data_IF_734402596550
#
_entry.id   IF_734402596550
#
_cell.length_a   1.000
_cell.length_b   1.000
_cell.length_c   1.000
_cell.angle_alpha   90.00
_cell.angle_beta   90.00
_cell.angle_gamma   90.00
#
_symmetry.space_group_name_H-M   'P 1'
#
loop_
_entity.id
_entity.type
_entity.pdbx_description
1 polymer ?
#
# COMPACT_ATOMS: atom_id res chain seq x y z
N UNK A 1 -6.25 -13.50 27.92
CA UNK A 1 -7.25 -12.79 26.95
C UNK A 1 -6.84 -11.00 27.10
N UNK A 2 -6.16 -10.31 27.63
CA UNK A 2 -5.80 -8.94 27.72
C UNK A 2 -6.86 -8.25 27.42
N UNK A 3 -7.60 -7.55 27.99
CA UNK A 3 -8.26 -6.70 27.91
C UNK A 3 -7.82 -5.37 26.75
N UNK A 4 -8.02 -5.92 25.23
CA UNK A 4 -7.89 -4.60 24.32
C UNK A 4 -8.32 -4.04 24.49
N UNK A 5 -8.25 -2.30 24.60
CA UNK A 5 -8.59 -1.76 24.86
C UNK A 5 -9.37 -0.90 22.96
N UNK A 6 -11.01 -0.87 23.31
CA UNK A 6 -11.77 -0.54 22.10
C UNK A 6 -10.85 0.78 21.52
N UNK A 7 -11.00 0.41 19.98
CA UNK A 7 -10.49 1.89 19.47
C UNK A 7 -10.73 3.15 19.53
N UNK A 8 -12.12 3.36 19.88
CA UNK A 8 -12.97 4.50 20.18
C UNK A 8 -12.20 5.19 21.38
N UNK A 9 -11.92 4.54 22.57
CA UNK A 9 -11.75 4.59 23.58
C UNK A 9 -10.38 5.57 23.58
N UNK A 10 -9.27 4.56 22.88
CA UNK A 10 -8.01 5.08 22.93
C UNK A 10 -7.94 6.11 21.95
N UNK A 11 -8.10 6.27 21.11
CA UNK A 11 -9.06 7.41 20.69
C UNK A 11 -9.35 8.89 21.09
N UNK A 12 -10.23 8.54 21.74
CA UNK A 12 -10.89 9.58 22.62
C UNK A 12 -10.25 10.13 23.88
N UNK A 13 -9.17 8.58 24.50
CA UNK A 13 -8.39 9.75 25.28
C UNK A 13 -7.10 9.86 24.52
N UNK A 14 -6.75 9.62 23.81
CA UNK A 14 -5.43 10.94 22.72
C UNK A 14 -6.03 11.56 22.49
N UNK A 15 -7.28 12.16 21.63
CA UNK A 15 -7.66 13.08 21.01
C UNK A 15 -8.33 13.98 22.29
N UNK A 16 -8.98 13.43 23.29
CA UNK A 16 -9.66 14.08 24.23
C UNK A 16 -8.51 14.89 25.48
N UNK A 17 -7.36 14.14 25.65
CA UNK A 17 -6.88 14.24 27.07
C UNK A 17 -6.03 15.40 26.31
N UNK A 18 -5.35 14.89 25.04
CA UNK A 18 -3.77 15.83 24.66
C UNK A 18 -4.81 17.21 24.25
N UNK A 19 -6.35 17.35 23.73
CA UNK A 19 -6.50 18.38 23.31
C UNK A 19 -7.14 19.40 24.59
N UNK A 20 -7.18 18.80 25.69
CA UNK A 20 -8.08 19.26 27.24
C UNK A 20 -7.19 19.50 27.54
N UNK A 21 -5.58 19.31 27.67
CA UNK A 21 -4.52 19.49 28.38
C UNK A 21 -3.78 20.89 27.48
N UNK A 22 -3.75 20.63 26.28
CA UNK A 22 -3.41 21.84 25.53
C UNK A 22 -4.65 23.21 24.92
N UNK A 23 -5.56 22.66 25.44
CA UNK A 23 -6.87 23.56 24.94
C UNK A 23 -6.68 24.42 26.56
N UNK A 24 -6.44 23.93 27.62
CA UNK A 24 -6.69 24.36 28.90
C UNK A 24 -5.44 25.35 29.17
N UNK A 25 -4.00 24.78 28.95
CA UNK A 25 -2.60 25.61 28.61
C UNK A 25 -2.90 26.77 27.85
N UNK A 26 -3.49 26.44 26.52
CA UNK A 26 -3.88 27.51 25.32
C UNK A 26 -4.62 28.61 25.50
N UNK A 27 -5.38 28.22 26.29
CA UNK A 27 -6.82 29.35 26.34
C UNK A 27 -6.63 30.63 26.21
N UNK A 28 -5.80 31.39 26.94
CA UNK A 28 -5.25 32.78 26.73
C UNK A 28 -4.68 33.20 25.31
N UNK A 29 -4.20 32.41 25.44
CA UNK A 29 -2.77 32.84 23.53
C UNK A 29 -4.35 32.31 22.41
N UNK A 30 -4.82 31.20 22.51
CA UNK A 30 -6.13 30.94 21.05
C UNK A 30 -6.21 32.21 20.94
N UNK A 31 -7.26 32.96 21.88
CA UNK A 31 -8.08 34.00 21.71
C UNK A 31 -6.93 35.63 21.74
N UNK A 32 -6.29 35.36 21.99
CA UNK A 32 -5.12 36.31 21.62
C UNK A 32 -4.65 36.14 20.10
N UNK A 33 -3.60 35.44 19.89
CA UNK A 33 -3.48 34.62 18.73
C UNK A 33 -4.63 35.27 17.32
N UNK A 34 -5.67 34.86 17.32
CA UNK A 34 -6.37 34.91 16.83
C UNK A 34 -6.70 36.66 16.43
N UNK A 35 -6.57 37.42 17.27
CA UNK A 35 -6.80 38.82 17.27
C UNK A 35 -5.30 39.49 16.60
N UNK A 36 -4.01 38.79 16.92
CA UNK A 36 -3.28 39.09 16.65
C UNK A 36 -2.95 39.38 15.22
N UNK A 37 -3.16 37.90 14.37
CA UNK A 37 -3.04 37.88 13.04
C UNK A 37 -4.26 38.34 12.10
N UNK A 38 -3.59 39.89 11.36
CA UNK A 38 -4.52 40.43 10.35
C UNK A 38 -4.21 39.20 8.98
N UNK A 39 -3.57 38.15 8.67
CA UNK A 39 -3.43 37.49 7.47
C UNK A 39 -4.39 36.94 7.36
N UNK A 40 -5.11 36.26 8.23
CA UNK A 40 -6.45 35.07 8.19
C UNK A 40 -5.37 33.96 8.13
N UNK A 41 -4.20 33.63 8.57
CA UNK A 41 -3.46 32.20 8.15
C UNK A 41 -4.15 31.51 9.03
N UNK A 42 -4.17 31.97 10.81
CA UNK A 42 -4.85 31.49 12.20
C UNK A 42 -6.25 30.54 11.36
N UNK A 43 -6.88 31.15 10.91
CA UNK A 43 -8.40 30.89 10.42
C UNK A 43 -8.34 29.70 9.43
N UNK A 44 -7.39 29.57 8.41
CA UNK A 44 -7.04 28.49 7.60
C UNK A 44 -6.53 27.53 8.27
N UNK A 45 -5.19 27.54 9.41
CA UNK A 45 -4.64 26.56 10.09
C UNK A 45 -5.92 26.18 10.85
N UNK A 46 -6.37 26.83 12.01
CA UNK A 46 -8.20 26.19 12.42
C UNK A 46 -8.88 25.34 11.63
N UNK A 47 -9.67 25.79 10.24
CA UNK A 47 -9.79 24.95 9.47
C UNK A 47 -9.79 23.48 9.46
N UNK A 48 -8.32 23.76 8.78
CA UNK A 48 -7.85 22.38 8.48
C UNK A 48 -7.11 21.64 9.28
N UNK A 49 -7.41 22.44 10.87
CA UNK A 49 -7.40 20.97 11.87
C UNK A 49 -8.52 20.63 12.47
N UNK A 50 -9.87 21.82 11.99
CA UNK A 50 -11.02 20.77 12.28
C UNK A 50 -11.18 19.79 11.47
N UNK A 51 -10.78 19.85 10.42
CA UNK A 51 -11.29 19.28 8.98
C UNK A 51 -10.24 17.55 9.15
N UNK A 52 -9.27 17.72 9.61
CA UNK A 52 -8.73 16.79 9.88
C UNK A 52 -8.87 16.27 10.95
N UNK A 53 -8.98 16.34 12.09
CA UNK A 53 -9.76 15.90 13.13
C UNK A 53 -11.24 15.15 13.10
N UNK A 54 -11.90 16.04 12.20
CA UNK A 54 -13.19 15.76 11.37
C UNK A 54 -12.97 13.91 10.79
N UNK A 55 -11.72 14.00 9.69
CA UNK A 55 -11.39 12.96 8.98
C UNK A 55 -10.76 12.24 10.22
N UNK A 56 -10.07 12.21 11.08
CA UNK A 56 -9.76 11.20 11.65
C UNK A 56 -10.80 10.13 12.79
N UNK A 57 -11.80 11.04 13.02
CA UNK A 57 -12.90 10.93 13.56
C UNK A 57 -13.71 9.88 12.54
N UNK A 58 -13.73 10.05 12.04
CA UNK A 58 -14.32 9.25 10.54
C UNK A 58 -13.18 7.75 10.47
N UNK A 59 -12.14 8.16 10.46
CA UNK A 59 -11.66 6.77 10.36
C UNK A 59 -11.28 5.84 11.93
N UNK A 60 -11.92 6.71 13.05
CA UNK A 60 -12.02 5.88 14.27
C UNK A 60 -13.18 5.03 14.18
N UNK A 61 -13.84 5.79 13.57
CA UNK A 61 -15.62 5.09 13.62
C UNK A 61 -15.78 4.03 13.30
N UNK A 62 -15.43 4.02 11.67
CA UNK A 62 -14.95 2.93 11.02
C UNK A 62 -14.41 1.42 11.45
N UNK A 63 -13.02 2.17 11.98
CA UNK A 63 -12.15 1.35 12.66
C UNK A 63 -12.92 0.32 13.54
N UNK A 64 -13.73 1.28 15.07
CA UNK A 64 -14.61 0.94 15.85
C UNK A 64 -15.47 -0.28 15.49
N UNK A 65 -16.12 -0.16 14.14
CA UNK A 65 -17.32 -1.18 13.94
C UNK A 65 -16.67 -2.12 13.37
N UNK A 66 -15.44 -1.89 12.78
CA UNK A 66 -14.65 -3.19 12.41
C UNK A 66 -14.28 -4.25 13.63
N UNK A 67 -14.14 -3.35 14.74
CA UNK A 67 -13.93 -4.23 15.71
C UNK A 67 -14.95 -5.20 16.66
N UNK A 68 -16.07 -4.23 16.30
CA UNK A 68 -17.66 -4.96 16.87
C UNK A 68 -17.65 -5.84 15.83
N UNK A 69 -17.09 -6.08 14.44
CA UNK A 69 -17.65 -7.39 13.86
C UNK A 69 -16.32 -8.49 13.94
N UNK A 70 -15.09 -8.23 14.79
CA UNK A 70 -13.95 -9.32 15.16
C UNK A 70 -14.39 -9.96 16.50
N UNK A 71 -15.28 -8.85 17.50
CA UNK A 71 -15.48 -9.48 18.69
C UNK A 71 -16.80 -10.58 18.79
N UNK A 72 -17.70 -10.04 17.42
CA UNK A 72 -18.99 -10.95 17.51
C UNK A 72 -18.86 -12.40 16.71
N UNK A 73 -17.51 -11.97 15.76
CA UNK A 73 -17.08 -13.60 15.29
C UNK A 73 -16.41 -14.32 16.46
N UNK A 74 -15.66 -13.96 16.51
CA UNK A 74 -14.85 -14.54 17.53
C UNK A 74 -15.81 -15.08 19.28
N UNK A 75 -16.64 -14.63 19.51
CA UNK A 75 -17.46 -14.90 20.44
C UNK A 75 -18.96 -15.67 19.96
N UNK A 76 -19.30 -15.92 18.86
CA UNK A 76 -20.41 -16.29 18.71
C UNK A 76 -19.87 -17.53 17.27
N UNK A 77 -18.78 -17.23 16.61
CA UNK A 77 -18.63 -18.35 15.58
C UNK A 77 -19.34 -17.86 14.32
N UNK A 78 -20.53 -17.26 14.49
CA UNK A 78 -21.11 -16.27 13.55
C UNK A 78 -20.94 -15.52 12.44
N UNK A 79 -20.46 -15.60 11.43
CA UNK A 79 -19.78 -14.78 10.42
C UNK A 79 -21.08 -13.64 10.05
N UNK A 80 -21.18 -12.63 10.28
CA UNK A 80 -22.14 -11.57 10.07
C UNK A 80 -22.15 -11.16 8.11
N UNK A 81 -23.75 -11.13 7.89
CA UNK A 81 -23.54 -11.09 6.23
C UNK A 81 -22.87 -9.71 5.80
N UNK A 82 -22.30 -10.28 4.84
CA UNK A 82 -21.61 -8.89 3.95
C UNK A 82 -22.32 -7.55 3.57
N UNK A 83 -22.58 -6.46 4.13
CA UNK A 83 -22.70 -5.57 3.59
C UNK A 83 -22.68 -4.97 2.17
N UNK A 84 -21.89 -5.21 1.59
CA UNK A 84 -21.56 -5.21 0.10
C UNK A 84 -20.06 -3.89 0.32
N UNK A 85 -19.48 -3.81 1.19
CA UNK A 85 -18.72 -3.11 1.55
C UNK A 85 -17.30 -3.72 2.28
N UNK A 86 -15.80 -2.76 1.73
CA UNK A 86 -14.61 -3.75 1.73
C UNK A 86 -14.10 -3.80 3.28
N UNK A 87 -14.90 -4.13 3.99
CA UNK A 87 -14.83 -4.21 5.35
C UNK A 87 -14.15 -5.75 5.71
N UNK A 88 -13.70 -5.92 7.23
CA UNK A 88 -13.82 -7.28 7.32
C UNK A 88 -14.52 -8.27 7.89
N UNK A 89 -15.85 -7.86 7.77
CA UNK A 89 -16.86 -8.92 7.41
C UNK A 89 -16.81 -9.65 6.12
N UNK A 90 -16.48 -8.52 5.16
CA UNK A 90 -16.52 -9.54 3.72
C UNK A 90 -15.22 -9.94 3.07
N UNK A 91 -14.03 -10.22 4.16
CA UNK A 91 -13.02 -10.92 4.20
C UNK A 91 -13.28 -11.85 4.68
N UNK A 92 -13.74 -12.32 5.70
CA UNK A 92 -14.08 -13.33 7.02
C UNK A 92 -15.55 -14.06 5.77
N UNK A 93 -16.27 -13.78 5.50
CA UNK A 93 -17.27 -14.46 4.53
C UNK A 93 -16.33 -14.85 3.46
N UNK A 94 -15.67 -14.20 1.97
CA UNK A 94 -14.71 -14.59 1.41
C UNK A 94 -13.84 -16.00 2.02
N UNK A 95 -13.18 -15.90 3.25
CA UNK A 95 -12.51 -16.99 3.42
C UNK A 95 -13.20 -18.19 4.38
N UNK A 96 -14.00 -17.83 4.35
CA UNK A 96 -15.10 -18.76 4.70
C UNK A 96 -15.83 -19.83 4.06
N UNK A 97 -16.22 -19.16 2.87
CA UNK A 97 -16.21 -19.12 1.21
C UNK A 97 -15.22 -20.01 0.82
N UNK A 98 -14.21 -19.49 0.22
CA UNK A 98 -12.91 -20.58 0.15
C UNK A 98 -12.87 -21.83 0.94
N UNK A 99 -12.60 -21.86 2.42
CA UNK A 99 -12.70 -23.08 3.16
C UNK A 99 -13.78 -24.06 2.73
N UNK A 100 -14.91 -23.78 2.45
CA UNK A 100 -16.07 -24.41 2.32
C UNK A 100 -15.74 -25.23 0.38
N UNK A 101 -14.89 -24.45 -0.30
CA UNK A 101 -14.26 -24.62 -1.55
C UNK A 101 -13.22 -25.79 -1.16
N UNK A 102 -12.93 -25.77 -0.80
CA UNK A 102 -11.24 -26.71 -0.53
C UNK A 102 -10.15 -25.53 -1.15
N UNK A 103 -10.26 -24.37 -1.50
CA UNK A 103 -9.36 -23.85 -2.28
C UNK A 103 -8.17 -22.93 -1.25
N UNK A 104 -7.08 -22.83 -1.10
CA UNK A 104 -6.08 -22.67 -0.34
C UNK A 104 -6.06 -21.72 -0.57
N UNK A 105 -5.79 -20.26 0.23
CA UNK A 105 -6.71 -18.90 0.26
C UNK A 105 -5.16 -18.25 1.18
N UNK A 106 -4.65 -17.58 0.61
CA UNK A 106 -3.67 -17.20 1.67
C UNK A 106 -4.15 -15.94 2.48
N UNK A 107 -4.55 -15.96 3.75
CA UNK A 107 -5.03 -15.39 4.51
C UNK A 107 -4.72 -14.18 4.94
N UNK A 108 -2.77 -13.92 4.69
CA UNK A 108 -2.57 -12.24 5.01
C UNK A 108 -2.51 -12.06 3.75
N UNK A 109 -2.57 -12.68 2.45
CA UNK A 109 -2.45 -11.37 1.58
C UNK A 109 -4.12 -10.68 1.54
N UNK A 110 -5.39 -11.31 2.37
CA UNK A 110 -6.49 -10.44 1.95
C UNK A 110 -6.48 -9.59 3.43
N UNK A 111 -6.04 -10.02 4.43
CA UNK A 111 -5.79 -8.68 5.39
C UNK A 111 -4.83 -7.96 5.13
N UNK A 112 -3.41 -7.76 4.48
CA UNK A 112 -2.46 -7.01 4.33
C UNK A 112 -3.13 -5.69 2.91
N UNK A 113 -4.43 -6.73 2.09
CA UNK A 113 -5.34 -5.77 1.09
C UNK A 113 -6.04 -4.68 2.00
N UNK A 114 -6.77 -5.10 3.10
CA UNK A 114 -7.36 -4.35 4.26
C UNK A 114 -6.35 -3.40 4.67
N UNK A 115 -5.47 -3.93 5.22
CA UNK A 115 -4.71 -3.21 6.06
C UNK A 115 -3.95 -1.55 5.38
N UNK A 116 -3.47 -2.28 3.83
CA UNK A 116 -3.19 -1.39 3.13
C UNK A 116 -4.53 -0.19 2.40
N UNK A 117 -5.49 -0.51 2.47
CA UNK A 117 -7.04 0.35 2.19
C UNK A 117 -7.17 1.25 3.44
N UNK A 118 -7.03 0.52 4.41
CA UNK A 118 -7.12 1.54 6.16
C UNK A 118 -6.50 2.54 6.06
N UNK A 119 -5.11 2.13 6.39
CA UNK A 119 -3.63 2.84 6.46
C UNK A 119 -3.77 4.09 5.75
N UNK A 120 -4.53 3.85 3.70
CA UNK A 120 -4.43 5.17 3.01
C UNK A 120 -5.25 6.20 3.46
N UNK A 121 -6.35 5.98 4.50
CA UNK A 121 -7.05 6.82 5.13
C UNK A 121 -6.64 7.56 6.74
N UNK A 122 -6.04 6.25 7.00
CA UNK A 122 -5.19 6.77 8.35
C UNK A 122 -4.31 8.38 7.96
N UNK A 123 -3.09 7.70 6.78
CA UNK A 123 -1.98 8.33 6.55
C UNK A 123 -2.69 9.70 5.43
N UNK A 124 -3.89 10.15 5.02
CA UNK A 124 -4.37 11.51 4.75
C UNK A 124 -4.96 12.25 6.32
N UNK A 125 -5.09 11.80 7.30
CA UNK A 125 -4.55 12.79 8.68
C UNK A 125 -3.51 12.81 8.70
N UNK A 126 -2.79 12.23 8.67
CA UNK A 126 -0.96 12.15 8.78
C UNK A 126 -0.16 13.62 8.00
N UNK A 127 -0.87 13.28 6.49
CA UNK A 127 -0.71 14.18 5.82
C UNK A 127 -1.49 15.70 6.40
N UNK A 128 -2.34 15.80 6.25
CA UNK A 128 -3.00 17.29 7.06
C UNK A 128 -1.96 17.67 8.26
N UNK A 129 -1.58 16.66 9.15
CA UNK A 129 -0.86 17.08 10.07
C UNK A 129 0.46 17.48 9.91
N UNK A 130 1.33 17.15 8.84
CA UNK A 130 2.24 17.80 8.44
C UNK A 130 2.10 19.49 7.58
N UNK A 131 0.99 19.26 7.15
CA UNK A 131 0.62 20.64 6.22
C UNK A 131 0.56 21.52 7.08
N UNK A 132 -0.18 21.06 8.41
CA UNK A 132 -0.60 22.22 9.33
C UNK A 132 0.56 23.08 9.73
N UNK A 133 1.63 21.96 10.12
CA UNK A 133 3.31 22.71 10.27
C UNK A 133 3.51 23.19 9.67
N UNK A 134 3.45 22.91 8.38
CA UNK A 134 3.96 23.71 6.88
C UNK A 134 3.39 25.22 6.87
N UNK A 135 2.02 25.09 6.98
CA UNK A 135 1.68 26.40 6.99
C UNK A 135 1.40 27.45 8.39
N UNK A 136 2.04 26.83 9.63
CA UNK A 136 2.29 26.90 10.91
C UNK A 136 3.69 27.88 10.98
N UNK A 137 4.89 27.12 9.78
CA UNK A 137 5.82 27.74 8.76
C UNK A 137 5.58 29.11 8.23
N UNK A 138 4.88 28.73 7.13
CA UNK A 138 4.62 29.71 6.29
C UNK A 138 4.14 31.20 6.98
N UNK A 139 3.17 30.87 8.01
CA UNK A 139 2.57 32.21 9.23
C UNK A 139 3.79 32.95 9.63
N UNK A 140 5.08 32.39 10.03
CA UNK A 140 6.30 32.65 10.57
C UNK A 140 7.05 33.39 9.34
N UNK A 141 7.11 33.02 8.19
CA UNK A 141 7.56 33.88 6.96
C UNK A 141 6.96 34.98 6.48
N UNK A 142 5.74 34.79 6.66
CA UNK A 142 4.57 36.16 6.21
C UNK A 142 4.60 37.17 7.32
N UNK A 143 4.72 36.66 8.99
CA UNK A 143 4.78 37.65 9.95
C UNK A 143 5.84 38.34 9.97
N UNK A 144 6.99 37.66 9.70
CA UNK A 144 8.42 38.33 9.81
C UNK A 144 8.58 39.46 8.44
N UNK A 145 8.32 38.76 7.16
CA UNK A 145 8.02 40.53 6.55
C UNK A 145 7.09 41.44 6.90
N UNK A 146 6.09 41.12 7.12
CA UNK A 146 5.14 42.21 8.22
C UNK A 146 5.79 42.98 9.33
N UNK A 147 6.92 41.56 9.71
CA UNK A 147 7.49 42.86 10.70
C UNK A 147 8.67 43.84 10.30
N UNK A 148 9.50 43.29 9.42
CA UNK A 148 10.64 44.22 8.21
C UNK A 148 9.92 45.03 8.10
N UNK A 149 8.57 45.30 7.23
CA UNK A 149 8.35 46.12 6.59
C UNK A 149 8.02 47.31 7.27
N UNK A 150 7.01 47.12 8.56
CA UNK A 150 6.98 47.84 9.74
C UNK A 150 8.52 48.52 10.19
N UNK A 151 9.75 47.98 10.28
CA UNK A 151 10.64 47.92 10.75
C UNK A 151 11.25 49.04 9.42
N UNK A 152 11.10 48.99 8.10
CA UNK A 152 11.35 49.93 7.47
C UNK A 152 10.78 51.37 7.38
N UNK A 153 9.27 51.01 7.39
CA UNK A 153 8.87 52.23 8.19
C UNK A 153 8.72 53.14 8.81
N UNK A 154 9.57 52.71 10.10
CA UNK A 154 10.18 52.86 11.68
C UNK A 154 11.16 53.85 11.24
N UNK A 155 12.33 53.19 10.30
CA UNK A 155 13.19 53.68 9.91
C UNK A 155 13.50 55.03 9.02
N UNK A 156 12.46 55.05 8.26
CA UNK A 156 12.01 55.92 7.32
C UNK A 156 10.98 57.27 8.37
N UNK A 157 10.40 57.10 9.43
CA UNK A 157 10.07 58.43 10.34
C UNK A 157 11.05 58.55 11.31
N UNK A 158 11.77 58.32 11.77
CA UNK A 158 13.03 58.46 12.72
C UNK A 158 12.73 60.42 12.52
N UNK A 159 12.39 61.24 13.23
CA UNK A 159 12.93 62.09 13.27
C UNK A 159 11.39 63.43 12.72
N UNK A 160 10.42 62.74 11.98
CA UNK A 160 9.97 63.48 11.62
C UNK A 160 8.42 63.48 12.58
N UNK A 161 7.89 61.81 12.97
CA UNK A 161 6.68 62.29 14.34
C UNK A 161 6.85 61.09 14.45
N UNK A 162 6.39 61.46 15.91
CA UNK A 162 6.80 60.44 17.38
C UNK A 162 5.79 59.46 17.01
N UNK A 163 4.57 59.93 16.46
CA UNK A 163 3.37 59.29 16.70
C UNK A 163 3.31 58.15 15.21
N UNK A 164 3.65 58.56 14.11
CA UNK A 164 3.98 57.99 13.33
C UNK A 164 5.02 56.49 13.11
N UNK A 165 6.31 56.86 13.99
CA UNK A 165 6.96 56.17 14.23
C UNK A 165 6.62 54.92 15.21
N UNK A 166 5.88 55.32 16.22
CA UNK A 166 5.15 54.50 17.27
C UNK A 166 4.09 53.23 16.65
N UNK A 167 3.35 53.98 15.63
CA UNK A 167 2.56 53.25 14.49
C UNK A 167 3.37 51.80 14.31
N UNK A 168 4.29 52.52 12.98
CA UNK A 168 5.14 51.63 12.81
C UNK A 168 5.78 50.52 13.44
N UNK A 169 6.33 50.56 14.43
CA UNK A 169 6.85 49.94 15.61
C UNK A 169 5.99 49.06 16.18
N UNK A 170 4.41 49.38 15.90
CA UNK A 170 3.33 48.93 16.53
C UNK A 170 3.15 47.51 15.47
N UNK A 171 3.04 47.80 14.13
CA UNK A 171 3.27 46.90 13.07
C UNK A 171 4.03 46.01 13.25
N UNK A 172 5.12 46.59 12.91
CA UNK A 172 6.59 45.48 13.59
C UNK A 172 6.25 44.32 14.84
N UNK A 173 6.10 44.93 16.04
CA UNK A 173 5.35 43.75 17.13
C UNK A 173 3.96 42.92 16.35
N UNK A 174 3.04 43.52 16.08
CA UNK A 174 2.03 42.88 15.47
C UNK A 174 2.14 41.70 14.31
N UNK A 175 3.27 42.19 13.26
CA UNK A 175 4.05 41.06 12.31
C UNK A 175 5.15 39.82 12.76
N UNK A 176 5.28 40.39 14.13
CA UNK A 176 6.21 39.37 15.24
C UNK A 176 4.90 38.54 16.04
N UNK A 177 4.32 39.18 16.40
CA UNK A 177 3.11 38.44 17.19
C UNK A 177 2.65 37.24 16.06
N UNK A 178 2.16 38.06 14.95
CA UNK A 178 1.40 36.68 14.22
C UNK A 178 2.20 35.85 13.12
N UNK A 179 3.80 35.69 13.00
CA UNK A 179 4.49 34.93 12.79
C UNK A 179 4.13 33.96 14.70
N UNK A 180 4.62 34.64 15.70
CA UNK A 180 4.57 33.22 16.51
C UNK A 180 3.63 33.05 16.91
N UNK A 181 2.08 32.93 16.38
CA UNK A 181 1.03 32.42 16.83
C UNK A 181 0.43 31.51 16.20
N UNK A 182 0.70 31.71 14.49
CA UNK A 182 0.46 31.11 13.23
C UNK A 182 1.39 30.12 13.42
N UNK A 183 2.77 29.79 13.79
CA UNK A 183 3.50 28.72 13.60
C UNK A 183 3.30 27.76 15.26
N UNK A 184 2.55 28.56 16.68
CA UNK A 184 2.01 27.76 17.25
C UNK A 184 0.52 26.92 17.52
N UNK A 185 0.28 27.80 16.25
CA UNK A 185 -1.20 27.39 15.85
C UNK A 185 -0.82 26.01 14.87
N UNK A 186 -0.40 25.87 14.00
CA UNK A 186 0.31 25.12 12.81
C UNK A 186 0.91 23.78 14.15
N UNK A 187 2.11 23.57 14.84
CA UNK A 187 2.85 23.10 15.62
C UNK A 187 1.97 22.04 16.38
N UNK A 188 0.89 22.74 17.09
CA UNK A 188 -0.18 22.07 18.41
C UNK A 188 -1.07 21.18 17.73
N UNK A 189 -1.85 22.02 16.31
CA UNK A 189 -2.50 21.42 15.35
C UNK A 189 -2.67 20.46 14.93
N UNK A 190 -1.14 19.94 14.32
CA UNK A 190 -0.07 19.03 13.79
C UNK A 190 0.33 18.45 14.48
N UNK A 191 0.83 18.35 16.05
CA UNK A 191 1.02 17.48 16.75
C UNK A 191 -0.05 16.44 17.30
N UNK A 192 -1.35 17.06 17.76
CA UNK A 192 -2.07 16.70 18.01
C UNK A 192 -3.05 15.75 16.57
N UNK A 193 -3.27 16.17 15.93
CA UNK A 193 -3.46 15.40 14.58
C UNK A 193 -2.84 14.12 14.28
N UNK A 194 -1.28 14.32 14.85
CA UNK A 194 -0.41 12.96 14.31
C UNK A 194 -0.67 12.52 15.13
N UNK A 195 -0.56 12.79 16.73
CA UNK A 195 -0.83 11.90 17.80
C UNK A 195 -2.05 10.53 17.41
N UNK A 196 -3.17 11.06 17.55
CA UNK A 196 -4.58 10.72 16.74
C UNK A 196 -4.14 9.96 15.76
N UNK A 197 -3.11 10.38 14.87
CA UNK A 197 -3.12 9.17 13.27
C UNK A 197 -2.53 8.22 13.89
N UNK A 198 -1.14 8.19 14.49
CA UNK A 198 -0.14 7.38 15.17
C UNK A 198 -1.12 6.03 16.19
N UNK A 199 -2.04 6.61 17.39
CA UNK A 199 -3.32 5.68 17.80
C UNK A 199 -3.95 5.35 17.14
N UNK A 200 -4.45 5.87 16.07
CA UNK A 200 -5.38 5.08 15.12
C UNK A 200 -4.51 3.83 14.14
N UNK A 201 -3.08 3.63 13.69
CA UNK A 201 -2.39 2.98 13.14
C UNK A 201 -1.88 1.90 14.08
N UNK A 202 -1.83 2.07 15.49
CA UNK A 202 -1.67 1.10 15.93
C UNK A 202 -2.48 0.41 16.49
N UNK A 203 -3.92 0.76 16.64
CA UNK A 203 -5.10 0.32 16.83
C UNK A 203 -5.93 -0.78 15.52
N UNK A 204 -5.21 -0.03 14.29
CA UNK A 204 -5.52 -1.11 12.84
C UNK A 204 -4.51 -1.88 13.04
N UNK A 205 -3.18 -2.28 13.26
CA UNK A 205 -2.06 -2.87 13.33
C UNK A 205 -2.81 -4.20 14.55
N UNK A 206 -3.30 -4.17 15.31
CA UNK A 206 -3.69 -4.63 16.25
C UNK A 206 -5.34 -5.41 15.72
N UNK A 207 -5.68 -4.76 15.25
CA UNK A 207 -7.09 -5.50 14.50
C UNK A 207 -6.78 -6.57 13.14
N UNK A 208 -5.58 -6.36 12.59
CA UNK A 208 -5.09 -6.58 11.62
C UNK A 208 -4.84 -8.26 12.64
N UNK A 209 -3.73 -7.69 13.31
CA UNK A 209 -3.33 -8.83 14.10
C UNK A 209 -4.07 -9.68 14.31
N UNK A 210 -4.82 -9.52 15.14
CA UNK A 210 -5.97 -10.32 15.65
C UNK A 210 -7.13 -10.92 14.79
N UNK A 211 -7.42 -10.27 13.70
CA UNK A 211 -7.93 -10.84 12.74
C UNK A 211 -7.62 -12.03 11.86
N UNK A 212 -5.98 -11.85 12.31
CA UNK A 212 -5.06 -12.92 10.74
C UNK A 212 -4.96 -14.11 11.99
N UNK A 213 -5.15 -13.96 13.60
CA UNK A 213 -5.25 -15.21 14.28
C UNK A 213 -6.18 -15.90 14.24
N UNK A 214 -7.12 -15.16 14.16
CA UNK A 214 -8.97 -15.69 14.26
C UNK A 214 -8.65 -16.54 13.04
N UNK A 215 -8.53 -16.10 11.88
CA UNK A 215 -8.48 -16.33 10.33
C UNK A 215 -7.78 -17.79 10.20
N UNK A 216 -6.21 -17.81 10.85
CA UNK A 216 -5.37 -18.78 10.84
C UNK A 216 -5.83 -20.43 11.35
N UNK A 217 -6.80 -19.85 13.05
CA UNK A 217 -6.90 -21.02 13.60
C UNK A 217 -8.62 -21.56 13.26
N UNK A 218 -9.65 -20.77 12.81
CA UNK A 218 -11.00 -21.00 12.36
C UNK A 218 -11.34 -20.97 10.63
N UNK A 219 -10.21 -20.48 9.89
CA UNK A 219 -11.01 -20.66 8.51
C UNK A 219 -9.63 -20.86 7.49
N UNK A 220 -8.66 -21.23 7.92
CA UNK A 220 -7.53 -22.01 7.37
C UNK A 220 -8.24 -23.22 6.99
N UNK A 221 -8.16 -23.89 5.70
CA UNK A 221 -8.17 -25.74 5.59
C UNK A 221 -6.94 -26.23 5.31
N UNK A 222 -6.97 -26.71 6.92
CA UNK A 222 -5.61 -27.78 7.72
C UNK A 222 -5.82 -28.57 6.33
N UNK A 223 -4.90 -28.56 5.82
CA UNK A 223 -4.26 -29.64 4.87
C UNK A 223 -3.83 -31.11 5.42
N UNK A 224 -4.76 -31.71 6.99
CA UNK A 224 -4.43 -32.93 7.42
C UNK A 224 -5.68 -33.70 7.05
N UNK A 225 -6.67 -33.46 6.12
CA UNK A 225 -7.03 -34.39 5.69
C UNK A 225 -6.66 -35.04 4.35
N UNK A 226 -5.75 -34.18 4.14
CA UNK A 226 -5.03 -34.73 2.62
C UNK A 226 -3.38 -36.18 2.81
N UNK A 227 -3.14 -35.23 3.93
CA UNK A 227 -2.00 -35.69 4.60
C UNK A 227 -2.26 -37.16 5.26
N UNK A 228 -3.53 -36.94 6.22
CA UNK A 228 -3.71 -38.44 6.73
C UNK A 228 -4.36 -39.78 5.59
N UNK A 229 -5.02 -39.05 4.38
CA UNK A 229 -5.78 -39.81 3.27
C UNK A 229 -4.20 -40.69 2.45
N UNK A 230 -3.38 -39.89 1.91
CA UNK A 230 -2.27 -40.46 1.63
C UNK A 230 -1.48 -41.23 2.23
N UNK A 231 -1.33 -40.60 3.77
CA UNK A 231 -0.58 -41.69 5.03
C UNK A 231 -1.53 -43.34 5.01
N UNK A 232 -2.41 -42.87 4.86
CA UNK A 232 -3.36 -44.54 4.30
C UNK A 232 -3.44 -44.83 3.11
N UNK A 233 -3.28 -44.42 2.16
CA UNK A 233 -2.50 -45.03 1.07
C UNK A 233 -1.11 -45.84 1.04
N UNK A 234 -0.25 -44.83 1.41
CA UNK A 234 1.06 -45.48 1.83
C UNK A 234 1.04 -46.54 2.73
N UNK A 235 0.55 -46.32 3.94
CA UNK A 235 0.73 -48.15 4.92
C UNK A 235 -0.57 -49.03 4.00
N UNK A 236 -1.49 -48.57 3.13
CA UNK A 236 -2.01 -49.75 2.40
C UNK A 236 -1.11 -50.13 1.60
N UNK A 237 -0.63 -49.66 0.44
CA UNK A 237 0.27 -50.36 -0.10
C UNK A 237 1.43 -50.63 1.28
N UNK A 238 2.08 -50.63 2.00
CA UNK A 238 3.22 -51.01 2.92
C UNK A 238 2.79 -52.42 2.83
N UNK A 239 1.34 -52.17 3.65
CA UNK A 239 0.80 -53.57 4.00
C UNK A 239 0.49 -54.87 2.80
N UNK A 240 0.30 -54.75 1.87
CA UNK A 240 0.08 -54.92 0.36
C UNK A 240 1.60 -56.20 0.26
N UNK A 241 2.51 -55.38 0.29
CA UNK A 241 4.05 -55.68 0.04
C UNK A 241 4.42 -56.85 1.22
N UNK A 242 3.92 -56.51 2.67
CA UNK A 242 4.37 -57.25 3.21
C UNK A 242 3.69 -59.09 3.11
N UNK A 243 2.48 -58.72 3.07
CA UNK A 243 1.60 -60.12 2.74
C UNK A 243 2.38 -60.55 1.51
N UNK A 244 2.50 -60.15 0.32
CA UNK A 244 3.31 -60.77 -0.88
C UNK A 244 4.52 -61.36 -0.52
N UNK A 245 5.28 -60.83 0.33
CA UNK A 245 6.53 -61.17 0.86
C UNK A 245 6.77 -62.19 1.97
N UNK A 246 5.43 -62.99 2.39
CA UNK A 246 4.95 -63.84 3.48
C UNK A 246 4.66 -65.33 2.24
N UNK A 247 3.99 -64.28 0.80
CA UNK A 247 3.28 -65.81 0.07
C UNK A 247 4.81 -65.90 -0.48
N UNK A 248 5.41 -65.28 -0.78
CA UNK A 248 7.20 -65.58 -1.62
C UNK A 248 7.71 -66.61 -0.37
N UNK A 249 8.05 -66.14 0.78
CA UNK A 249 8.38 -66.74 1.91
C UNK A 249 7.76 -68.06 1.93
N UNK A 250 6.67 -68.42 2.04
CA UNK A 250 5.95 -69.63 1.74
C UNK A 250 6.01 -70.45 1.19
N UNK A 251 6.17 -70.22 -0.27
CA UNK A 251 6.89 -70.60 -1.91
C UNK A 251 8.08 -71.29 -1.61
N UNK A 252 8.95 -70.35 -1.17
CA UNK A 252 10.46 -71.00 -1.04
C UNK A 252 10.17 -71.92 -0.23
N UNK A 253 9.70 -71.68 0.85
CA UNK A 253 9.60 -73.36 2.09
C UNK A 253 9.00 -74.52 1.54
N UNK A 254 8.07 -74.20 0.92
CA UNK A 254 7.25 -75.87 0.30
C UNK A 254 7.98 -76.45 -0.61
N UNK A 255 8.68 -75.55 -1.59
CA UNK A 255 9.27 -76.02 -2.65
C UNK A 255 10.23 -77.26 -2.49
N UNK A 256 11.40 -77.34 -1.64
CA UNK A 256 12.14 -78.24 -0.67
C UNK A 256 11.30 -79.05 -0.62
N UNK A 257 10.41 -79.00 0.64
CA UNK A 257 9.72 -80.04 1.27
C UNK A 257 9.18 -80.92 0.17
N UNK A 258 8.23 -80.35 -1.09
CA UNK A 258 7.72 -81.20 -1.85
C UNK A 258 8.72 -81.91 -2.83
N UNK A 259 9.84 -81.34 -3.45
CA UNK A 259 10.98 -82.35 -3.59
C UNK A 259 11.70 -83.55 -2.88
N UNK A 260 11.55 -83.44 -1.77
CA UNK A 260 11.64 -84.01 -0.39
C UNK A 260 10.80 -85.53 -0.35
N UNK A 261 9.85 -84.98 -0.38
CA UNK A 261 8.39 -85.94 -0.34
C UNK A 261 8.49 -86.44 -2.07
N UNK A 262 8.65 -85.94 -2.77
CA UNK A 262 8.86 -87.07 -4.30
C UNK A 262 10.23 -87.64 -4.33
N UNK A 263 11.67 -87.26 -3.71
CA UNK A 263 12.60 -88.10 -3.65
C UNK A 263 12.25 -89.26 -2.89
N UNK A 264 11.77 -89.16 -1.43
CA UNK A 264 11.26 -90.36 -0.87
C UNK A 264 10.56 -91.32 -1.48
N UNK A 265 9.38 -90.54 -1.70
CA UNK A 265 8.77 -91.49 -2.90
C UNK A 265 9.20 -92.33 -3.88
N UNK A 266 10.50 -91.55 -4.46
CA UNK A 266 11.17 -92.58 -5.74
C UNK A 266 12.00 -93.43 -5.15
N UNK A 267 12.46 -93.09 -4.01
CA UNK A 267 13.52 -94.42 -3.53
C UNK A 267 12.44 -95.51 -2.88
N UNK A 268 11.31 -95.29 -2.19
CA UNK A 268 10.28 -96.64 -1.81
C UNK A 268 10.09 -97.24 -2.85
N UNK A 269 9.57 -96.45 -4.22
CA UNK A 269 9.70 -97.18 -5.25
C UNK A 269 10.86 -98.43 -6.21
N UNK A 270 11.96 -97.40 -5.85
CA UNK A 270 12.92 -98.72 -6.49
C UNK A 270 13.06 -99.54 -5.61
N UNK A 271 12.77 -99.56 -3.89
CA UNK A 271 13.08 -101.24 -3.12
C UNK A 271 11.89 -101.91 -3.11
N UNK A 272 10.49 -101.40 -3.52
CA UNK A 272 9.67 -102.46 -3.88
C UNK A 272 9.89 -103.26 -5.67
N UNK A 273 10.56 -102.26 -6.54
CA UNK A 273 10.73 -102.98 -7.89
C UNK A 273 12.04 -103.87 -7.45
N UNK A 274 13.10 -103.41 -6.44
CA UNK A 274 14.16 -104.69 -6.57
C UNK A 274 13.45 -105.86 -5.37
N UNK A 275 11.85 -106.35 -4.72
CA UNK A 275 12.04 -106.84 -4.48
C UNK A 275 10.91 -107.42 -5.22
N UNK A 276 10.36 -107.33 -6.34
CA UNK A 276 9.19 -107.28 -7.32
C UNK A 276 10.02 -108.18 -8.14
N UNK A 277 11.50 -108.12 -8.40
CA UNK A 277 12.34 -108.02 -9.78
C UNK A 277 12.71 -110.00 -9.50
N UNK A 278 12.76 -110.37 -8.29
CA UNK A 278 13.29 -111.24 -8.23
C UNK A 278 12.61 -112.54 -8.60
N UNK A 279 11.24 -111.91 -7.71
CA UNK A 279 10.35 -112.84 -8.33
C UNK A 279 9.47 -112.99 -9.44
N UNK A 280 9.35 -111.93 -10.03
CA UNK A 280 8.47 -111.78 -10.78
C UNK A 280 9.09 -112.02 -12.57
N UNK A 281 10.61 -112.98 -12.92
CA UNK A 281 11.18 -113.33 -13.55
C UNK A 281 10.56 -114.73 -14.02
N UNK A 282 10.03 -115.67 -13.28
CA UNK A 282 9.52 -117.14 -13.44
C UNK A 282 7.52 -116.56 -14.17
N UNK A 283 7.32 -115.34 -14.27
CA UNK A 283 5.74 -115.56 -14.57
C UNK A 283 5.70 -114.24 -15.68
N UNK A 284 6.76 -113.20 -15.96
CA UNK A 284 5.98 -112.10 -16.85
C UNK A 284 6.24 -112.75 -18.40
N UNK A 285 6.36 -113.74 -18.73
CA UNK A 285 6.72 -114.44 -20.48
C UNK A 285 4.89 -114.81 -20.80
N UNK A 286 3.89 -114.43 -19.63
CA UNK A 286 2.67 -114.75 -19.80
C UNK A 286 2.04 -113.80 -20.32
N UNK A 287 2.10 -112.69 -19.56
CA UNK A 287 1.52 -111.42 -19.60
C UNK A 287 1.83 -110.41 -20.55
N UNK A 288 2.87 -110.50 -21.16
CA UNK A 288 3.58 -109.14 -21.89
C UNK A 288 2.84 -108.98 -23.26
N UNK A 289 1.91 -109.85 -23.69
CA UNK A 289 1.11 -109.79 -25.18
C UNK A 289 -0.34 -108.81 -24.81
N UNK A 290 -0.35 -108.50 -23.51
CA UNK A 290 -2.08 -107.64 -23.53
C UNK A 290 -1.66 -106.07 -22.89
N UNK A 291 -0.61 -105.67 -22.63
CA UNK A 291 -0.72 -104.19 -21.99
C UNK A 291 0.18 -103.54 -22.83
N UNK A 292 0.49 -103.91 -24.19
CA UNK A 292 1.04 -103.03 -25.42
C UNK A 292 -0.05 -102.34 -26.08
N UNK A 293 -1.07 -102.69 -25.66
CA UNK A 293 -2.45 -101.68 -26.56
C UNK A 293 -2.65 -100.65 -25.75
N UNK A 294 -2.52 -100.25 -25.20
CA UNK A 294 -2.72 -99.41 -23.66
C UNK A 294 -1.83 -98.05 -23.50
N UNK A 295 -0.63 -98.30 -24.15
CA UNK A 295 0.54 -97.26 -24.01
C UNK A 295 0.17 -96.30 -25.29
N UNK A 296 0.17 -96.41 -26.08
CA UNK A 296 0.02 -95.24 -27.12
C UNK A 296 -1.47 -94.28 -27.21
N UNK A 297 -2.05 -94.82 -26.59
CA UNK A 297 -3.34 -94.34 -26.70
C UNK A 297 -3.45 -92.87 -25.62
N UNK A 298 -2.95 -92.78 -24.45
CA UNK A 298 -2.20 -91.89 -23.31
C UNK A 298 -1.25 -90.83 -24.02
N UNK A 299 -0.32 -90.81 -24.62
CA UNK A 299 1.04 -89.82 -24.82
C UNK A 299 0.42 -88.91 -26.10
N UNK A 300 -0.57 -89.82 -26.97
CA UNK A 300 -1.48 -88.95 -27.88
C UNK A 300 -2.23 -87.67 -27.85
N UNK A 301 -2.74 -88.23 -25.96
CA UNK A 301 -3.38 -86.85 -25.22
C UNK A 301 -2.56 -86.32 -24.92
N UNK A 302 -1.61 -86.48 -24.26
CA UNK A 302 -0.67 -85.50 -23.74
C UNK A 302 0.02 -84.69 -24.29
N UNK A 303 0.34 -85.10 -25.57
CA UNK A 303 1.22 -84.18 -26.82
C UNK A 303 -0.20 -83.11 -26.91
N UNK A 304 -1.28 -83.55 -27.45
CA UNK A 304 -2.25 -82.72 -27.86
C UNK A 304 -2.86 -81.93 -26.53
N UNK A 305 -2.98 -81.81 -25.61
CA UNK A 305 -3.30 -81.02 -24.42
C UNK A 305 -1.94 -80.23 -24.43
N UNK A 306 -0.98 -80.35 -24.61
CA UNK A 306 0.32 -79.27 -24.49
C UNK A 306 0.16 -78.18 -25.87
N UNK A 307 -0.14 -78.73 -27.12
CA UNK A 307 0.08 -78.12 -27.96
C UNK A 307 -1.29 -77.24 -27.97
N UNK A 308 -2.40 -77.30 -27.39
CA UNK A 308 -3.32 -76.56 -27.35
C UNK A 308 -3.44 -75.37 -26.43
N UNK A 309 -2.51 -76.33 -25.55
CA UNK A 309 -2.05 -75.04 -24.50
C UNK A 309 -1.36 -73.71 -25.22
N UNK A 310 -0.22 -74.21 -26.05
CA UNK A 310 0.95 -73.38 -26.80
C UNK A 310 0.25 -72.50 -27.85
N UNK A 311 -1.34 -72.88 -28.17
CA UNK A 311 -1.72 -72.20 -29.00
C UNK A 311 -2.69 -71.14 -28.38
N UNK A 312 -3.05 -71.41 -27.20
CA UNK A 312 -4.23 -70.67 -26.53
C UNK A 312 -3.30 -69.32 -25.85
N UNK A 313 -2.23 -69.86 -25.53
CA UNK A 313 -1.31 -68.71 -24.76
C UNK A 313 -0.91 -67.63 -26.13
N UNK A 314 -0.16 -68.20 -26.95
CA UNK A 314 0.17 -67.31 -28.04
C UNK A 314 -1.10 -66.42 -28.31
N UNK A 315 -2.46 -66.89 -28.48
CA UNK A 315 -3.37 -65.92 -28.45
C UNK A 315 -3.62 -64.84 -27.90
N UNK A 316 -3.19 -65.46 -26.68
CA UNK A 316 -3.70 -64.42 -25.11
C UNK A 316 -2.38 -63.29 -25.37
N UNK A 317 -1.42 -63.49 -25.81
CA UNK A 317 -0.49 -62.70 -25.87
C UNK A 317 -0.15 -61.90 -27.17
N UNK A 318 -0.82 -62.20 -28.25
CA UNK A 318 -1.20 -61.53 -29.40
C UNK A 318 -2.25 -60.40 -29.31
N UNK A 319 -3.87 -60.85 -28.60
CA UNK A 319 -4.77 -59.98 -27.74
C UNK A 319 -4.12 -58.54 -27.20
N UNK A 320 -3.03 -59.13 -26.06
CA UNK A 320 -2.30 -58.52 -25.23
C UNK A 320 -1.84 -57.21 -25.83
N UNK A 321 -0.73 -58.03 -27.31
CA UNK A 321 -0.69 -56.72 -27.80
C UNK A 321 -1.30 -55.88 -28.38
N UNK A 322 -2.06 -56.36 -29.11
CA UNK A 322 -3.34 -55.93 -29.80
C UNK A 322 -4.10 -54.53 -29.08
N UNK A 323 -4.14 -54.60 -27.24
CA UNK A 323 -4.67 -53.85 -26.42
C UNK A 323 -3.76 -52.76 -26.16
N UNK A 324 -2.40 -53.01 -26.04
CA UNK A 324 -1.25 -52.19 -25.66
C UNK A 324 -1.10 -50.84 -26.94
N UNK A 325 -1.31 -51.72 -28.41
CA UNK A 325 -0.88 -51.34 -29.74
C UNK A 325 -2.26 -50.12 -29.25
N UNK A 326 -3.66 -50.14 -29.06
CA UNK A 326 -4.45 -49.26 -28.66
C UNK A 326 -4.59 -48.19 -28.09
N UNK A 327 -3.95 -48.79 -26.89
CA UNK A 327 -3.77 -47.57 -25.63
C UNK A 327 -2.53 -46.68 -25.99
N UNK A 328 -1.47 -47.63 -26.65
CA UNK A 328 -0.71 -46.14 -27.28
C UNK A 328 -0.72 -45.62 -28.48
N UNK A 329 -1.93 -45.98 -29.00
CA UNK A 329 -2.57 -44.64 -29.91
C UNK A 329 -3.87 -43.99 -29.37
N UNK A 330 -4.13 -44.35 -28.49
CA UNK A 330 -5.27 -43.38 -28.06
C UNK A 330 -4.20 -42.61 -27.27
N UNK A 331 -3.55 -42.68 -26.11
CA UNK A 331 -2.67 -41.93 -25.87
C UNK A 331 -1.69 -40.91 -26.87
N UNK A 332 -1.15 -41.23 -27.87
CA UNK A 332 -0.81 -40.42 -28.54
C UNK A 332 -1.73 -39.30 -29.27
N UNK A 333 -2.52 -39.77 -29.54
CA UNK A 333 -3.94 -38.80 -30.38
C UNK A 333 -4.16 -37.92 -29.02
N UNK A 334 -4.24 -38.11 -27.48
CA UNK A 334 -4.76 -37.25 -26.60
C UNK A 334 -3.67 -36.47 -26.60
N UNK A 335 -2.27 -37.13 -26.53
CA UNK A 335 -0.82 -36.00 -26.33
C UNK A 335 -1.07 -34.75 -27.39
N UNK A 336 -1.34 -35.57 -28.85
CA UNK A 336 -0.97 -34.33 -30.15
C UNK A 336 -2.29 -33.45 -29.65
N UNK A 337 -3.79 -33.98 -29.00
CA UNK A 337 -4.48 -32.74 -28.87
C UNK A 337 -4.22 -32.08 -27.53
N UNK A 338 -3.82 -32.23 -26.99
CA UNK A 338 -3.04 -31.44 -26.01
C UNK A 338 -2.35 -30.17 -25.86
N UNK A 339 -1.23 -30.92 -26.92
CA UNK A 339 0.14 -30.13 -27.45
C UNK A 339 -0.71 -28.82 -28.76
N UNK A 340 -2.00 -29.19 -29.40
CA UNK A 340 -2.44 -28.46 -30.14
C UNK A 340 -2.91 -27.34 -29.25
N UNK A 341 -4.02 -27.74 -28.08
CA UNK A 341 -4.51 -26.60 -27.37
C UNK A 341 -3.65 -25.81 -26.77
N UNK A 342 -2.45 -26.36 -26.43
CA UNK A 342 -1.56 -25.44 -25.86
C UNK A 342 -1.07 -24.64 -26.58
N UNK A 343 -0.67 -24.84 -28.48
CA UNK A 343 -0.28 -23.90 -29.00
C UNK A 343 -0.84 -22.52 -29.35
N UNK A 344 -2.66 -23.12 -29.45
CA UNK A 344 -3.68 -22.37 -29.83
C UNK A 344 -3.53 -21.59 -28.49
N UNK A 345 -3.73 -21.42 -27.44
CA UNK A 345 -3.84 -20.91 -26.03
C UNK A 345 -2.37 -20.02 -26.09
N UNK A 346 -1.33 -20.42 -26.47
CA UNK A 346 -0.07 -19.74 -26.55
C UNK A 346 -0.19 -18.71 -27.56
N UNK A 347 -0.88 -18.71 -28.88
CA UNK A 347 -0.75 -18.25 -29.95
C UNK A 347 -1.34 -16.79 -29.36
N UNK A 348 -2.72 -17.62 -28.81
CA UNK A 348 -4.04 -15.94 -28.21
C UNK A 348 -3.71 -15.11 -27.06
N UNK A 349 -2.74 -15.79 -26.31
CA UNK A 349 -1.82 -15.04 -25.54
C UNK A 349 -0.34 -13.84 -25.98
N UNK A 350 -0.39 -14.62 -26.89
CA UNK A 350 0.84 -13.61 -28.20
C UNK A 350 0.18 -12.37 -28.43
N UNK A 351 -0.84 -12.84 -28.95
CA UNK A 351 -1.88 -11.67 -29.47
C UNK A 351 -2.52 -10.84 -28.38
N UNK A 352 -2.99 -11.43 -27.41
CA UNK A 352 -3.21 -10.36 -26.24
C UNK A 352 -2.19 -9.68 -25.82
N UNK A 353 -0.78 -10.11 -25.74
CA UNK A 353 -0.17 -9.25 -24.78
C UNK A 353 0.54 -8.11 -25.81
N UNK A 354 0.68 -8.70 -27.21
CA UNK A 354 1.53 -7.39 -28.75
C UNK A 354 -0.04 -6.42 -28.32
N UNK A 355 -1.54 -6.49 -28.24
CA UNK A 355 -2.44 -5.70 -28.68
C UNK A 355 -2.50 -4.88 -27.31
N UNK A 356 -2.45 -5.16 -25.96
CA UNK A 356 -1.92 -4.80 -24.84
C UNK A 356 -0.99 -3.63 -24.71
N UNK A 357 0.23 -4.03 -25.53
CA UNK A 357 1.12 -3.53 -25.99
C UNK A 357 1.08 -1.81 -26.90
N UNK A 358 0.56 -2.50 -28.07
CA UNK A 358 -0.52 -1.27 -28.50
C UNK A 358 -1.27 -0.46 -27.92
N UNK A 359 -2.11 -0.68 -27.11
CA UNK A 359 -2.86 -0.30 -26.22
C UNK A 359 -1.94 0.97 -25.15
N UNK A 360 -0.90 -0.06 -24.47
CA UNK A 360 0.09 1.15 -24.08
C UNK A 360 0.36 2.49 -24.38
N UNK A 361 1.24 1.44 -25.79
CA UNK A 361 2.10 2.77 -27.12
C UNK A 361 0.71 3.66 -27.14
N UNK A 362 -0.18 3.65 -27.88
CA UNK A 362 -1.01 4.77 -27.85
C UNK A 362 -1.33 5.60 -26.96
N UNK A 363 -1.34 5.09 -25.31
CA UNK A 363 -2.00 5.61 -24.36
C UNK A 363 -0.85 6.72 -23.99
N UNK A 364 0.57 5.84 -24.32
CA UNK A 364 1.85 7.08 -23.76
C UNK A 364 1.27 8.00 -25.03
N UNK A 365 0.98 7.85 -26.07
CA UNK A 365 1.45 8.93 -26.79
C UNK A 365 0.47 10.12 -26.89
N UNK A 366 -0.74 9.54 -26.74
CA UNK A 366 -1.85 10.46 -26.30
C UNK A 366 -1.90 11.33 -25.02
N UNK A 367 -1.11 10.87 -23.87
CA UNK A 367 -0.47 11.99 -22.79
C UNK A 367 0.30 12.70 -23.06
N UNK A 368 1.69 12.12 -23.87
CA UNK A 368 2.50 13.07 -24.21
C UNK A 368 2.35 14.32 -25.37
N UNK A 369 0.76 14.32 -26.00
CA UNK A 369 0.62 15.31 -26.77
C UNK A 369 -0.15 15.99 -26.05
N UNK A 370 -0.33 15.47 -25.01
CA UNK A 370 -1.60 16.17 -24.32
C UNK A 370 -0.67 17.24 -23.07
N UNK A 371 0.33 16.44 -22.79
CA UNK A 371 1.20 17.29 -21.76
C UNK A 371 2.16 18.24 -22.88
N UNK A 372 2.01 18.35 -24.29
CA UNK A 372 3.12 18.90 -24.87
C UNK A 372 2.24 20.14 -25.19
N UNK A 373 0.64 20.15 -25.04
CA UNK A 373 -0.02 21.19 -25.17
C UNK A 373 -0.19 21.83 -24.16
N UNK A 374 -0.62 21.02 -22.93
CA UNK A 374 -0.82 22.01 -21.91
C UNK A 374 0.93 23.05 -21.76
N UNK A 375 1.74 22.22 -22.01
CA UNK A 375 3.08 23.31 -22.12
C UNK A 375 3.06 24.18 -22.44
N UNK A 376 2.43 23.98 -23.95
CA UNK A 376 2.50 25.64 -24.76
C UNK A 376 1.57 26.16 -24.38
N UNK A 377 0.78 25.91 -23.67
CA UNK A 377 -0.31 27.31 -23.27
C UNK A 377 -0.01 27.62 -22.39
N UNK A 378 0.98 27.12 -20.82
CA UNK A 378 1.53 27.51 -20.05
C UNK A 378 2.88 28.55 -20.92
N UNK A 379 3.15 28.46 -21.36
CA UNK A 379 4.28 28.94 -22.30
C UNK A 379 3.72 30.76 -22.27
N UNK A 380 2.43 30.28 -23.59
CA UNK A 380 1.97 31.69 -23.65
C UNK A 380 1.05 32.62 -22.61
N UNK A 381 0.68 31.55 -21.78
CA UNK A 381 0.29 32.50 -20.05
C UNK A 381 1.26 32.95 -19.21
N UNK A 382 2.39 32.76 -19.46
CA UNK A 382 3.60 33.28 -19.00
C UNK A 382 4.45 34.46 -20.06
N UNK A 383 4.47 34.25 -21.01
CA UNK A 383 4.73 35.32 -21.95
C UNK A 383 3.68 36.64 -22.13
N UNK A 384 1.99 36.30 -21.94
CA UNK A 384 1.22 37.15 -21.86
C UNK A 384 1.23 38.00 -20.31
N UNK A 385 1.89 37.56 -19.40
CA UNK A 385 1.88 37.58 -18.12
C UNK A 385 3.39 38.66 -17.94
N UNK A 386 4.11 38.33 -18.69
CA UNK A 386 5.72 38.98 -18.60
C UNK A 386 5.45 40.28 -19.41
N UNK A 387 4.26 40.22 -20.60
CA UNK A 387 4.02 41.93 -21.60
C UNK A 387 3.35 42.78 -20.66
N UNK A 388 2.34 42.11 -19.67
CA UNK A 388 1.45 42.95 -19.09
C UNK A 388 2.56 43.45 -17.46
N UNK A 389 3.41 42.79 -17.24
CA UNK A 389 3.78 43.22 -16.15
C UNK A 389 5.14 44.24 -16.88
N UNK A 390 5.67 43.99 -18.14
CA UNK A 390 6.56 45.30 -18.36
C UNK A 390 5.43 46.44 -18.55
N UNK A 391 4.25 46.26 -19.28
CA UNK A 391 3.40 47.36 -19.49
C UNK A 391 3.38 48.28 -18.45
N UNK A 392 3.08 47.59 -17.08
CA UNK A 392 2.92 47.63 -15.89
C UNK A 392 4.01 48.74 -15.36
N UNK A 393 5.43 48.08 -15.65
CA UNK A 393 6.07 48.67 -15.50
C UNK A 393 6.54 50.45 -15.79
N UNK A 394 6.02 49.90 -17.37
CA UNK A 394 6.48 51.39 -18.24
C UNK A 394 5.81 52.54 -17.64
N UNK A 395 4.28 52.03 -17.35
CA UNK A 395 3.36 53.23 -16.84
C UNK A 395 3.76 53.41 -15.28
N UNK A 396 4.41 52.84 -14.75
CA UNK A 396 4.44 53.39 -13.43
C UNK A 396 6.20 54.10 -13.63
N UNK A 397 7.01 54.37 -14.34
CA UNK A 397 8.19 54.73 -14.60
C UNK A 397 7.84 55.94 -15.39
N UNK A 398 6.90 55.89 -16.24
CA UNK A 398 5.68 57.24 -16.96
C UNK A 398 5.21 58.42 -15.50
N UNK A 399 4.56 57.45 -14.53
CA UNK A 399 4.16 57.99 -13.40
C UNK A 399 5.09 58.91 -12.28
N UNK A 400 6.21 57.90 -12.37
CA UNK A 400 6.97 58.25 -11.55
C UNK A 400 8.20 59.70 -11.88
N UNK A 401 8.51 59.79 -13.23
CA UNK A 401 9.05 60.53 -13.72
C UNK A 401 8.21 62.34 -13.73
N UNK A 402 6.99 61.61 -14.65
CA UNK A 402 5.95 63.11 -14.06
C UNK A 402 5.48 63.31 -12.76
N UNK A 403 5.47 62.30 -11.68
CA UNK A 403 5.35 62.68 -10.63
C UNK A 403 6.71 63.71 -10.10
N UNK A 404 7.87 62.99 -10.07
CA UNK A 404 8.63 63.79 -9.44
C UNK A 404 9.35 65.34 -10.44
N UNK A 405 9.12 65.10 -12.12
CA UNK A 405 9.03 66.59 -12.47
C UNK A 405 8.17 67.41 -11.69
N UNK A 406 6.74 67.21 -11.77
CA UNK A 406 5.82 68.45 -11.02
C UNK A 406 6.47 68.39 -9.72
N UNK A 407 7.02 67.66 -8.95
CA UNK A 407 7.65 68.10 -7.29
C UNK A 407 8.95 69.04 -7.55
N UNK A 408 9.88 68.53 -8.28
CA UNK A 408 10.83 69.80 -8.71
C UNK A 408 10.50 71.07 -9.42
N UNK A 409 8.97 70.81 -9.64
CA UNK A 409 8.80 71.99 -9.98
C UNK A 409 8.18 73.28 -9.04
N UNK A 410 7.40 72.81 -8.17
CA UNK A 410 7.03 73.06 -7.02
C UNK A 410 7.68 73.84 -6.04
N UNK A 411 8.70 72.62 -5.64
CA UNK A 411 9.79 72.93 -5.00
C UNK A 411 10.83 74.27 -5.23
N UNK A 412 10.94 74.22 -6.87
CA UNK A 412 12.04 75.46 -7.10
C UNK A 412 10.91 76.75 -6.73
N UNK A 413 9.47 76.57 -7.38
CA UNK A 413 8.37 77.83 -7.40
C UNK A 413 8.27 78.26 -5.72
N UNK A 414 8.37 77.12 -5.13
CA UNK A 414 7.53 77.59 -3.53
C UNK A 414 9.36 77.94 -2.71
N UNK A 415 10.71 77.85 -3.10
CA UNK A 415 12.18 78.17 -2.82
C UNK A 415 12.32 79.39 -3.29
N UNK A 416 12.00 79.78 -4.64
CA UNK A 416 11.99 81.17 -5.55
C UNK A 416 10.94 82.38 -4.75
N UNK A 417 9.82 81.87 -4.02
CA UNK A 417 8.86 82.56 -3.32
C UNK A 417 9.31 83.16 -2.47
N UNK A 418 10.24 81.66 -1.26
CA UNK A 418 10.52 82.19 -0.03
C UNK A 418 11.61 83.57 -0.16
N UNK A 419 12.95 82.68 -1.28
CA UNK A 419 13.60 83.42 -0.95
C UNK A 419 13.53 85.33 -2.02
N UNK A 420 12.29 85.49 -2.74
CA UNK A 420 11.67 86.64 -2.72
C UNK A 420 11.49 87.15 -1.31
N UNK A 421 10.67 86.51 -0.39
CA UNK A 421 9.79 87.03 0.52
C UNK A 421 11.48 87.97 1.48
N UNK A 422 12.42 86.77 2.12
CA UNK A 422 13.23 86.76 2.74
C UNK A 422 14.37 87.93 1.88
N UNK A 423 14.26 88.16 0.87
CA UNK A 423 15.22 89.52 0.15
C UNK A 423 14.69 90.86 0.43
N UNK A 424 12.87 91.08 0.36
CA UNK A 424 12.04 92.11 0.50
C UNK A 424 12.25 92.24 2.15
N UNK A 425 12.08 91.23 3.12
CA UNK A 425 12.30 91.53 4.62
C UNK A 425 13.80 91.82 5.12
N UNK A 426 14.69 91.32 4.28
CA UNK A 426 16.29 92.03 4.58
C UNK A 426 16.15 93.69 4.12
N UNK A 427 15.53 94.04 2.74
CA UNK A 427 15.62 95.22 2.27
C UNK A 427 14.67 96.30 2.95
N UNK A 428 13.70 95.40 3.68
CA UNK A 428 12.98 96.64 4.69
C UNK A 428 13.63 97.05 6.16
N UNK A 429 14.76 95.41 6.63
CA UNK A 429 15.74 95.84 7.83
C UNK A 429 16.74 97.07 6.72
N UNK A 430 17.21 96.64 6.24
CA UNK A 430 18.49 97.95 5.93
C UNK A 430 17.77 99.15 5.42
N UNK A 431 16.69 99.24 4.87
CA UNK A 431 16.28 100.76 5.14
C UNK A 431 16.05 101.07 5.99
N UNK A 432 15.29 99.94 7.25
CA UNK A 432 15.02 100.55 8.97
C UNK A 432 16.41 101.06 9.72
N UNK A 433 17.53 99.93 9.46
CA UNK A 433 18.96 100.65 10.13
C UNK A 433 19.51 101.49 9.42
N UNK A 434 19.61 101.77 8.26
CA UNK A 434 19.87 103.10 7.52
C UNK A 434 19.27 104.32 8.15
N UNK A 435 17.62 104.41 8.23
CA UNK A 435 17.30 105.58 9.00
C UNK A 435 17.41 105.66 10.41
N UNK A 436 17.59 104.50 11.02
CA UNK A 436 18.36 104.86 12.58
C UNK A 436 19.74 105.21 12.56
N UNK A 437 19.97 104.96 11.55
CA UNK A 437 21.88 105.62 11.83
C UNK A 437 21.52 107.12 10.87
N UNK A 438 20.58 107.41 10.41
CA UNK A 438 20.44 108.87 10.41
C UNK A 438 20.65 109.88 10.91
N UNK A 439 19.69 108.75 11.85
CA UNK A 439 19.34 109.99 13.37
C UNK A 439 20.05 109.36 14.19
N UNK A 440 20.65 108.83 14.58
CA UNK A 440 21.61 108.75 15.52
C UNK A 440 22.98 109.64 15.20
N UNK A 441 23.31 110.11 14.04
CA UNK A 441 24.05 110.87 13.46
C UNK A 441 23.44 112.12 13.59
N UNK A 442 22.42 112.30 13.57
CA UNK A 442 21.39 113.67 13.73
C UNK A 442 21.87 114.13 15.47
N UNK A 443 21.82 113.10 16.33
CA UNK A 443 21.88 112.95 18.07
C UNK A 443 22.98 113.41 18.18
N UNK A 444 24.50 112.72 17.56
CA UNK A 444 25.08 113.59 17.54
C UNK A 444 26.01 114.43 17.35
N UNK A 445 25.24 115.45 16.60
CA UNK A 445 25.56 117.20 16.41
C UNK A 445 24.78 118.00 17.30
N UNK A 446 24.10 117.20 18.02
CA UNK A 446 23.30 118.08 19.35
C UNK A 446 24.46 117.17 20.90
N UNK A 447 25.11 116.96 20.80
CA UNK A 447 25.43 116.73 22.21
C UNK A 447 26.73 116.90 22.36
N UNK A 448 27.28 117.71 21.36
CA UNK A 448 28.25 118.78 21.35
C UNK A 448 28.20 120.30 21.33
N UNK A 449 26.57 120.38 22.20
CA UNK A 449 26.66 121.60 22.91
C UNK A 449 25.96 121.27 24.27
N UNK A 450 27.04 121.44 24.97
CA UNK A 450 26.32 121.72 26.21
C UNK A 450 27.89 122.45 27.14
#
# INVERSE_FOLDING_TARGET
>A
MKIKVKPIVSWGIWAGSLSLIMGFVTRKHILAGFRADETGMSFVIAVLFIGGLVASFRAAMKLHTEWGVLERVTDTQVIPPSNGKSGLADIFNKLADYKRKGETVNVHSMVETYHAGHNSRVRSTSIMAALLISMGLLGTIIGLIMAISGLGGMVENIGLSRATMMDALKATVAGMGTAFYTTFFGALGGLILRAVAVSQLNSLSELCAAATEYADVNLTAKLESKDEEINKQVSKVIASFENMQKEIDSLTKRIPVSIEATMAHFGESLEVVGQHALATTEECVDGLTEQLSVFGLEIGISLGSFNELIIKSNAGIKKAFSSLNRSIKQSGTGLKKAFGGLNELIEESGVGVTGSFDGLNTSVQAAGETVAGSLADFKLSIDDTSADLNGAVGELHTAINKATGKMVIMTKAKLDTEATEIADQLSLAAGTIQTFLKLKSGDDINQKVA
#
